data_IF_472748341172
#
_entry.id   IF_472748341172
#
_cell.length_a   1.000
_cell.length_b   1.000
_cell.length_c   1.000
_cell.angle_alpha   90.00
_cell.angle_beta   90.00
_cell.angle_gamma   90.00
#
_symmetry.space_group_name_H-M   'P 1'
#
loop_
_entity.id
_entity.type
_entity.pdbx_description
1 polymer ?
#
# COMPACT_ATOMS: atom_id res chain seq x y z
N UNK A 1 19.44 -21.80 -16.86
CA UNK A 1 19.32 -20.56 -15.79
C UNK A 1 17.56 -19.75 -16.47
N UNK A 2 16.67 -20.37 -15.69
CA UNK A 2 15.42 -19.68 -16.36
C UNK A 2 14.74 -18.47 -15.50
N UNK A 3 14.63 -17.14 -15.87
CA UNK A 3 14.51 -16.17 -15.18
C UNK A 3 13.15 -16.07 -15.79
N UNK A 4 11.91 -16.28 -14.95
CA UNK A 4 10.56 -16.42 -15.88
C UNK A 4 9.74 -14.72 -15.03
N UNK A 5 8.88 -14.45 -15.76
CA UNK A 5 8.92 -13.12 -15.94
C UNK A 5 7.86 -12.40 -14.70
N UNK A 6 8.58 -11.31 -14.47
CA UNK A 6 7.15 -10.11 -13.78
C UNK A 6 6.82 -8.85 -14.85
N UNK A 7 5.31 -9.43 -15.45
CA UNK A 7 4.64 -9.09 -16.39
C UNK A 7 4.06 -7.68 -15.67
N UNK A 8 4.64 -6.80 -15.96
CA UNK A 8 4.27 -5.41 -15.59
C UNK A 8 2.73 -5.31 -16.43
N UNK A 9 1.57 -5.13 -15.70
CA UNK A 9 0.13 -4.92 -16.70
C UNK A 9 0.53 -3.29 -17.12
N UNK A 10 1.00 -3.33 -18.06
CA UNK A 10 1.27 -1.63 -18.50
C UNK A 10 -0.15 -1.35 -19.10
N UNK A 11 -0.77 -0.60 -18.25
CA UNK A 11 -2.14 -0.06 -18.32
C UNK A 11 -2.22 0.55 -19.88
N UNK A 12 -2.79 0.26 -20.88
CA UNK A 12 -2.53 1.16 -22.19
C UNK A 12 -3.31 2.46 -22.11
N UNK A 13 -2.81 3.28 -21.25
CA UNK A 13 -2.71 4.59 -21.29
C UNK A 13 -2.24 5.17 -22.94
N UNK A 14 -3.22 5.67 -23.54
CA UNK A 14 -3.52 5.95 -24.81
C UNK A 14 -3.18 7.90 -24.35
N UNK A 15 -2.43 7.98 -24.51
CA UNK A 15 -1.60 9.45 -24.25
C UNK A 15 -2.31 9.91 -25.53
N UNK A 16 -2.85 11.09 -25.77
CA UNK A 16 -3.51 11.56 -27.33
C UNK A 16 -2.44 12.06 -28.06
N UNK A 17 -2.01 11.39 -29.36
CA UNK A 17 -0.90 11.55 -29.93
C UNK A 17 -0.52 12.93 -29.99
N UNK A 18 0.87 13.27 -29.72
CA UNK A 18 1.36 14.75 -30.09
C UNK A 18 1.43 14.90 -31.65
N UNK A 19 0.47 14.43 -32.57
CA UNK A 19 1.18 14.37 -33.69
C UNK A 19 1.06 16.47 -34.17
N UNK A 20 2.66 16.25 -34.11
CA UNK A 20 3.24 18.33 -34.59
C UNK A 20 2.89 17.66 -35.89
N UNK A 21 1.65 18.15 -36.65
CA UNK A 21 1.73 17.79 -38.38
C UNK A 21 1.13 19.67 -38.07
N UNK A 22 2.02 20.62 -38.52
CA UNK A 22 1.91 21.66 -38.92
C UNK A 22 1.26 21.93 -40.65
N UNK A 23 -0.37 21.32 -40.37
CA UNK A 23 -1.06 22.35 -41.90
C UNK A 23 -2.40 22.48 -40.91
N UNK A 24 -3.02 23.43 -41.55
CA UNK A 24 -3.92 24.14 -41.65
C UNK A 24 -4.99 24.59 -40.89
N UNK A 25 -5.26 26.23 -41.31
CA UNK A 25 -6.35 27.35 -40.84
C UNK A 25 -6.63 27.77 -39.68
N UNK A 26 -7.46 28.89 -39.50
CA UNK A 26 -8.01 28.55 -38.13
C UNK A 26 -8.90 28.03 -37.45
N UNK A 27 -9.74 26.75 -38.30
CA UNK A 27 -10.19 25.84 -37.82
C UNK A 27 -9.25 24.85 -37.71
N UNK A 28 -8.31 24.59 -37.14
CA UNK A 28 -6.95 23.31 -36.69
C UNK A 28 -6.88 23.56 -35.46
N UNK A 29 -6.71 24.59 -35.56
CA UNK A 29 -6.30 25.40 -34.03
C UNK A 29 -7.03 25.37 -33.02
N UNK A 30 -8.61 25.77 -33.50
CA UNK A 30 -10.17 25.27 -32.95
C UNK A 30 -9.94 24.53 -32.49
N UNK A 31 -10.06 23.22 -33.41
CA UNK A 31 -10.08 21.89 -32.81
C UNK A 31 -9.44 21.09 -32.03
N UNK A 32 -7.66 21.86 -31.96
CA UNK A 32 -6.66 21.14 -31.21
C UNK A 32 -7.13 21.86 -29.69
N UNK A 33 -7.63 23.35 -29.73
CA UNK A 33 -7.83 23.57 -28.55
C UNK A 33 -9.02 22.98 -27.47
N UNK A 34 -9.92 22.89 -28.81
CA UNK A 34 -11.42 22.02 -27.53
C UNK A 34 -10.57 20.98 -27.58
N UNK A 35 -9.88 19.85 -28.10
CA UNK A 35 -9.33 18.61 -27.86
C UNK A 35 -8.67 18.72 -26.22
N UNK A 36 -8.20 19.83 -26.19
CA UNK A 36 -7.02 20.08 -24.86
C UNK A 36 -7.82 20.28 -23.38
N UNK A 37 -9.11 21.03 -24.34
CA UNK A 37 -10.06 21.52 -23.20
C UNK A 37 -11.02 20.25 -22.70
N UNK A 38 -11.76 19.45 -23.82
CA UNK A 38 -11.94 18.29 -22.99
C UNK A 38 -11.12 17.17 -22.24
N UNK A 39 -9.69 17.13 -22.73
CA UNK A 39 -9.01 15.83 -21.48
C UNK A 39 -8.61 17.03 -20.62
N UNK A 40 -8.63 18.42 -20.61
CA UNK A 40 -8.12 18.78 -19.20
C UNK A 40 -9.58 18.60 -18.00
N UNK A 41 -10.66 18.71 -18.65
CA UNK A 41 -12.36 18.10 -18.11
C UNK A 41 -12.51 17.10 -17.66
N UNK A 42 -11.43 15.96 -18.24
CA UNK A 42 -11.96 14.57 -18.20
C UNK A 42 -10.94 14.51 -17.22
N UNK A 43 -9.48 15.15 -17.41
CA UNK A 43 -8.70 14.57 -15.92
C UNK A 43 -9.39 15.57 -14.99
N UNK A 44 -10.03 16.97 -15.04
CA UNK A 44 -10.66 16.83 -13.77
C UNK A 44 -11.82 16.35 -12.81
N UNK A 45 -12.42 15.90 -14.10
CA UNK A 45 -13.51 15.06 -13.45
C UNK A 45 -13.22 13.89 -12.84
N UNK A 46 -11.97 13.33 -13.06
CA UNK A 46 -11.67 11.43 -12.25
C UNK A 46 -10.82 12.40 -11.27
N UNK A 47 -9.84 13.46 -11.34
CA UNK A 47 -9.59 13.40 -9.77
C UNK A 47 -10.06 14.15 -9.26
N UNK A 48 -11.64 14.61 -9.18
CA UNK A 48 -13.03 15.24 -8.37
C UNK A 48 -13.32 13.34 -7.63
N UNK A 49 -13.52 12.33 -8.56
CA UNK A 49 -13.74 11.42 -8.61
C UNK A 49 -12.86 10.66 -7.21
N UNK A 50 -11.85 10.49 -7.82
CA UNK A 50 -10.77 9.82 -6.66
C UNK A 50 -10.85 10.87 -5.19
N UNK A 51 -10.84 11.60 -4.73
CA UNK A 51 -11.09 13.15 -4.07
C UNK A 51 -12.19 12.25 -3.42
N UNK A 52 -13.46 12.34 -3.88
CA UNK A 52 -14.43 11.14 -3.55
C UNK A 52 -14.70 10.39 -2.48
N UNK A 53 -14.08 9.32 -3.86
CA UNK A 53 -13.90 8.00 -3.28
C UNK A 53 -12.96 7.97 -2.34
N UNK A 54 -11.73 8.77 -1.80
CA UNK A 54 -10.61 8.54 -0.96
C UNK A 54 -11.44 9.36 0.57
N UNK A 55 -12.53 10.03 0.17
CA UNK A 55 -13.01 10.80 1.16
C UNK A 55 -14.19 10.03 1.62
N UNK A 56 -14.84 9.23 1.10
CA UNK A 56 -15.83 8.04 1.32
C UNK A 56 -15.15 7.14 1.82
N UNK A 57 -13.63 6.92 1.99
CA UNK A 57 -13.07 5.83 2.58
C UNK A 57 -12.77 4.67 1.62
N UNK A 58 -13.32 4.51 0.20
CA UNK A 58 -13.45 3.67 -0.73
C UNK A 58 -12.10 3.55 -1.18
N UNK A 59 -11.51 4.22 -1.35
CA UNK A 59 -9.72 4.40 -1.38
C UNK A 59 -9.06 4.85 -0.52
N UNK A 60 -7.32 4.50 -0.18
CA UNK A 60 -6.45 4.78 0.50
C UNK A 60 -5.07 5.32 -0.50
N UNK A 61 -4.30 5.95 0.00
CA UNK A 61 -3.44 6.26 -0.85
C UNK A 61 -2.37 5.51 -0.96
N UNK A 62 -1.49 4.44 -1.76
CA UNK A 62 -0.89 3.37 -1.99
C UNK A 62 0.76 4.00 -0.60
N UNK A 63 1.23 4.47 -0.44
CA UNK A 63 2.46 5.21 0.33
C UNK A 63 2.04 5.07 1.33
N UNK A 64 0.63 5.29 1.87
CA UNK A 64 0.09 5.33 3.55
C UNK A 64 -0.07 3.64 3.94
N UNK A 65 -0.48 3.04 2.65
CA UNK A 65 -1.00 1.74 3.57
C UNK A 65 0.80 1.16 3.51
N UNK A 66 1.61 1.12 2.62
CA UNK A 66 2.85 0.77 3.06
C UNK A 66 3.80 1.12 3.85
N UNK A 67 3.47 2.14 4.74
CA UNK A 67 3.99 3.15 5.53
C UNK A 67 3.36 2.14 6.67
N UNK A 68 1.90 2.04 6.56
CA UNK A 68 1.26 1.00 7.93
C UNK A 68 2.02 -0.33 8.11
N UNK A 69 2.15 -0.44 6.33
CA UNK A 69 2.54 -2.19 6.53
C UNK A 69 4.10 -1.81 6.95
N UNK A 70 5.04 -1.41 6.74
CA UNK A 70 6.15 -1.05 7.10
C UNK A 70 6.37 -1.13 8.98
N UNK A 71 5.87 0.14 9.21
CA UNK A 71 5.45 -0.01 10.43
C UNK A 71 4.82 -0.62 11.41
N UNK A 72 4.01 -2.09 10.78
CA UNK A 72 3.59 -3.14 11.62
C UNK A 72 4.19 -4.09 11.50
N UNK A 73 4.88 -4.65 10.68
CA UNK A 73 5.74 -5.17 10.15
C UNK A 73 7.42 -5.03 11.14
N UNK A 74 7.53 -3.81 11.35
CA UNK A 74 8.90 -3.20 11.95
C UNK A 74 8.76 -3.29 13.72
N UNK A 75 7.49 -3.86 14.23
CA UNK A 75 6.88 -3.56 15.29
C UNK A 75 6.90 -5.25 15.73
N UNK A 76 6.28 -5.56 14.88
CA UNK A 76 5.86 -7.11 15.08
C UNK A 76 7.70 -7.73 15.30
N UNK A 77 8.66 -7.25 13.88
CA UNK A 77 10.26 -7.78 13.89
C UNK A 77 11.20 -7.67 15.03
N UNK A 78 10.65 -6.12 16.13
CA UNK A 78 11.14 -5.68 17.10
C UNK A 78 10.81 -6.69 18.51
N UNK A 79 9.73 -6.85 18.81
CA UNK A 79 9.00 -8.10 19.68
C UNK A 79 9.20 -9.30 18.95
N UNK A 80 9.77 -9.78 18.02
CA UNK A 80 10.12 -11.28 17.79
C UNK A 80 11.76 -11.10 18.23
N UNK A 81 12.23 -10.22 18.32
CA UNK A 81 13.71 -10.44 18.62
C UNK A 81 14.41 -9.97 20.14
N UNK A 82 12.71 -9.50 20.35
CA UNK A 82 12.79 -9.31 22.13
C UNK A 82 12.57 -10.76 22.99
N UNK A 83 11.74 -11.45 22.51
CA UNK A 83 11.68 -12.61 23.00
C UNK A 83 12.20 -13.34 23.81
N UNK A 84 14.07 -13.77 22.91
CA UNK A 84 14.76 -14.36 23.84
C UNK A 84 15.32 -13.59 24.98
N UNK A 85 15.59 -12.48 25.18
CA UNK A 85 16.10 -11.30 26.09
C UNK A 85 14.82 -11.40 27.61
N UNK A 86 13.73 -11.73 27.14
CA UNK A 86 12.65 -12.02 27.90
C UNK A 86 12.49 -13.04 28.78
N UNK A 87 12.30 -13.89 28.00
CA UNK A 87 12.57 -15.37 27.92
C UNK A 87 13.47 -15.47 28.98
N UNK A 88 14.40 -15.49 28.52
CA UNK A 88 15.97 -16.48 28.99
C UNK A 88 15.57 -16.74 30.68
N UNK A 89 16.19 -14.90 31.40
CA UNK A 89 15.95 -15.11 32.74
C UNK A 89 14.55 -16.03 33.41
N UNK A 90 13.37 -16.06 32.73
CA UNK A 90 12.26 -16.51 33.35
C UNK A 90 12.19 -18.67 33.21
N UNK A 91 13.10 -18.39 32.25
CA UNK A 91 13.25 -20.59 31.76
C UNK A 91 14.36 -20.62 32.91
N UNK A 92 14.60 -19.94 33.54
CA UNK A 92 15.87 -20.39 34.96
C UNK A 92 15.05 -21.57 35.83
N UNK A 93 15.68 -22.82 36.01
CA UNK A 93 15.36 -23.61 36.78
C UNK A 93 13.96 -24.68 36.41
N UNK A 94 13.61 -24.02 35.00
CA UNK A 94 12.32 -24.98 34.61
C UNK A 94 12.12 -25.89 34.15
N UNK A 95 11.18 -26.57 34.24
CA UNK A 95 10.79 -28.26 32.99
C UNK A 95 10.73 -27.30 31.94
N UNK A 96 10.87 -28.24 30.93
CA UNK A 96 10.77 -28.14 29.56
C UNK A 96 9.33 -27.77 28.87
N UNK A 97 8.21 -28.55 29.81
CA UNK A 97 6.81 -27.89 30.10
C UNK A 97 6.63 -26.63 30.41
N UNK A 98 7.17 -26.22 31.04
CA UNK A 98 7.04 -24.79 31.36
C UNK A 98 7.57 -23.75 30.42
N UNK A 99 8.85 -24.14 30.16
CA UNK A 99 9.60 -23.17 29.21
C UNK A 99 8.83 -23.32 27.92
N UNK A 100 8.09 -24.28 27.25
CA UNK A 100 7.39 -24.07 26.36
C UNK A 100 6.38 -23.11 26.70
N UNK A 101 5.90 -23.46 27.81
CA UNK A 101 4.66 -22.12 27.76
C UNK A 101 4.94 -21.17 27.93
N UNK A 102 5.99 -20.66 28.48
CA UNK A 102 6.94 -19.24 28.50
C UNK A 102 7.17 -18.53 27.31
N UNK A 103 7.38 -19.67 26.22
CA UNK A 103 7.68 -19.19 24.73
C UNK A 103 6.33 -19.03 24.04
N UNK A 104 5.40 -19.63 24.22
CA UNK A 104 4.33 -19.59 23.72
C UNK A 104 3.62 -17.89 24.09
N UNK A 105 3.33 -17.98 25.11
CA UNK A 105 3.18 -16.90 26.06
C UNK A 105 3.60 -14.91 25.15
N UNK A 106 4.77 -15.52 25.30
CA UNK A 106 6.19 -14.12 24.37
C UNK A 106 5.56 -14.26 23.22
N UNK A 107 5.56 -15.34 21.90
CA UNK A 107 4.86 -15.42 20.87
C UNK A 107 3.76 -14.61 20.76
N UNK A 108 3.00 -15.20 21.67
CA UNK A 108 1.16 -14.52 21.81
C UNK A 108 0.90 -12.56 21.69
N UNK A 109 2.26 -12.16 22.89
CA UNK A 109 2.58 -11.04 23.05
C UNK A 109 3.28 -10.60 21.73
N UNK A 110 4.18 -11.14 21.16
CA UNK A 110 4.95 -10.61 19.45
C UNK A 110 3.62 -10.32 18.52
N UNK A 111 2.74 -11.60 18.82
CA UNK A 111 1.83 -11.28 17.75
C UNK A 111 0.51 -10.41 18.23
N UNK A 112 0.41 -9.59 19.38
CA UNK A 112 -0.33 -8.58 19.32
C UNK A 112 0.10 -7.47 18.69
N UNK A 113 1.18 -7.10 18.55
CA UNK A 113 1.38 -5.86 17.63
C UNK A 113 0.64 -5.86 16.26
N UNK A 114 0.51 -7.37 15.88
CA UNK A 114 -0.49 -7.11 14.15
C UNK A 114 -1.91 -6.95 14.82
N UNK A 115 -2.09 -7.59 15.94
CA UNK A 115 -3.47 -7.66 16.00
C UNK A 115 -3.68 -5.88 16.52
N UNK A 116 -3.10 -5.11 16.82
CA UNK A 116 -3.30 -4.27 17.45
C UNK A 116 -3.16 -2.89 15.86
N UNK A 117 -2.90 -3.63 14.72
CA UNK A 117 -2.31 -3.05 13.77
C UNK A 117 -3.50 -2.71 12.92
N UNK A 118 -3.60 -1.52 12.07
CA UNK A 118 -4.88 -0.61 11.39
C UNK A 118 -5.43 -2.39 10.11
N UNK A 119 -4.40 -3.08 9.78
CA UNK A 119 -4.89 -4.06 9.40
C UNK A 119 -5.86 -5.18 9.50
N UNK A 120 -6.12 -5.09 11.38
CA UNK A 120 -7.13 -6.32 11.84
C UNK A 120 -8.16 -5.61 12.52
N UNK A 121 -8.07 -3.91 13.23
CA UNK A 121 -9.33 -3.69 13.45
C UNK A 121 -10.04 -2.53 12.21
N UNK A 122 -11.10 -2.78 11.91
CA UNK A 122 -11.94 -2.21 11.62
C UNK A 122 -13.31 -2.85 11.98
N UNK A 123 -13.85 -2.96 12.78
CA UNK A 123 -15.41 -3.10 13.15
C UNK A 123 -15.91 -1.46 13.35
N UNK A 124 -16.52 -0.93 12.51
CA UNK A 124 -17.59 0.33 13.12
C UNK A 124 -19.10 -0.67 12.43
#
# INVERSE_FOLDING_TARGET
MEKEGMGYLRNNQSYPADDAGLAGGTSGVAVQFNKAKTAEKIYQAKLKRLEFEEKEGSLIAKDAVRDDAFLAANELRSRLFSIAPRAAPRCEGKTAREIERIIEDEINFALQALQESRFIKQEE
#
